data_IF_778806345619
#
_entry.id   IF_778806345619
#
_cell.length_a   1.000
_cell.length_b   1.000
_cell.length_c   1.000
_cell.angle_alpha   90.00
_cell.angle_beta   90.00
_cell.angle_gamma   90.00
#
_symmetry.space_group_name_H-M   'P 1'
#
loop_
_entity.id
_entity.type
_entity.pdbx_description
1 polymer ?
#
# COMPACT_ATOMS: atom_id res chain seq x y z
N UNK A 1 1.73 -5.13 34.82
CA UNK A 1 1.15 -6.18 34.70
C UNK A 1 1.51 -6.59 33.62
N UNK A 2 1.82 -8.65 33.52
CA UNK A 2 1.82 -9.26 32.08
C UNK A 2 0.88 -10.08 32.04
N UNK A 3 0.26 -10.01 31.20
CA UNK A 3 0.06 -11.69 30.64
C UNK A 3 0.64 -12.37 29.21
N UNK A 4 0.55 -13.86 29.66
CA UNK A 4 1.42 -14.86 28.89
C UNK A 4 0.58 -16.08 28.24
N UNK A 5 1.17 -16.30 26.94
CA UNK A 5 0.47 -17.48 26.78
C UNK A 5 1.74 -18.63 26.10
N UNK A 6 1.67 -19.93 26.41
CA UNK A 6 2.75 -21.02 26.11
C UNK A 6 3.84 -20.93 26.86
N UNK A 7 4.11 -19.98 27.84
CA UNK A 7 5.34 -19.57 28.89
C UNK A 7 5.77 -18.37 28.23
N UNK A 8 5.39 -17.89 27.50
CA UNK A 8 6.30 -16.33 27.07
C UNK A 8 4.95 -15.60 26.98
N UNK A 9 5.85 -13.55 27.64
CA UNK A 9 4.68 -12.84 28.09
C UNK A 9 4.82 -12.26 26.44
N UNK A 10 2.96 -12.11 26.22
CA UNK A 10 2.46 -11.63 24.93
C UNK A 10 1.85 -10.56 25.22
N UNK A 11 1.67 -9.46 26.66
CA UNK A 11 1.58 -8.42 26.92
C UNK A 11 1.95 -8.07 27.88
N UNK A 12 2.26 -6.73 28.20
CA UNK A 12 2.78 -6.20 29.52
C UNK A 12 2.05 -4.73 29.76
N UNK A 13 1.92 -4.46 31.05
CA UNK A 13 2.20 -3.21 31.14
C UNK A 13 2.79 -2.25 32.58
N UNK A 14 3.00 -1.39 32.28
CA UNK A 14 3.27 -0.33 33.31
C UNK A 14 3.06 0.89 33.70
N UNK A 15 1.88 0.96 34.13
CA UNK A 15 1.45 2.28 34.48
C UNK A 15 1.30 3.07 35.06
N UNK A 16 2.82 2.88 35.93
CA UNK A 16 3.39 3.95 36.33
C UNK A 16 4.69 4.69 35.10
N UNK A 17 4.86 4.07 34.32
CA UNK A 17 6.08 4.81 33.34
C UNK A 17 4.97 4.79 32.11
N UNK A 18 4.03 4.52 32.12
CA UNK A 18 3.10 4.72 30.50
C UNK A 18 3.10 3.89 29.29
N UNK A 19 4.14 2.68 29.86
CA UNK A 19 4.56 1.45 29.10
C UNK A 19 3.48 0.81 28.87
N UNK A 20 2.91 0.71 27.61
CA UNK A 20 1.93 -0.86 27.26
C UNK A 20 2.50 -1.23 25.91
N UNK A 21 2.71 -2.57 25.47
CA UNK A 21 3.12 -3.70 24.77
C UNK A 21 2.59 -5.28 24.52
N UNK A 22 2.75 -5.33 23.29
CA UNK A 22 1.56 -6.52 22.59
C UNK A 22 2.58 -6.89 21.84
N UNK A 23 2.63 -8.41 21.54
CA UNK A 23 3.63 -9.41 20.27
C UNK A 23 2.32 -9.81 19.29
N UNK A 24 1.39 -9.30 19.37
CA UNK A 24 0.50 -9.99 18.44
C UNK A 24 0.04 -8.39 17.23
N UNK A 25 -0.47 -8.66 16.36
CA UNK A 25 -1.29 -7.64 15.81
C UNK A 25 -2.58 -7.40 16.49
N UNK A 26 -2.82 -6.60 16.63
CA UNK A 26 -4.26 -5.74 16.82
C UNK A 26 -5.32 -5.32 15.69
N UNK A 27 -4.38 -4.87 14.77
CA UNK A 27 -5.29 -4.78 13.49
C UNK A 27 -5.86 -5.39 12.47
N UNK A 28 -5.92 -6.98 13.03
CA UNK A 28 -6.31 -8.13 12.75
C UNK A 28 -8.11 -8.13 13.02
N UNK A 29 -8.89 -8.58 11.94
CA UNK A 29 -10.16 -7.93 12.45
C UNK A 29 -10.79 -9.43 13.59
N UNK A 30 -10.19 -8.57 14.54
CA UNK A 30 -10.55 -9.37 16.11
C UNK A 30 -11.12 -8.36 16.86
N UNK A 31 -12.14 -8.25 17.55
CA UNK A 31 -13.05 -8.04 18.35
C UNK A 31 -12.15 -7.52 19.78
N UNK A 32 -11.19 -8.40 20.19
CA UNK A 32 -10.40 -8.02 21.21
C UNK A 32 -9.25 -7.16 21.00
N UNK A 33 -8.79 -7.28 20.14
CA UNK A 33 -7.69 -6.24 19.04
C UNK A 33 -7.89 -5.17 19.48
N UNK A 34 -9.21 -4.54 18.33
CA UNK A 34 -9.89 -3.38 18.48
C UNK A 34 -10.18 -3.03 19.84
N UNK A 35 -10.56 -3.42 20.65
CA UNK A 35 -11.19 -3.15 21.97
C UNK A 35 -9.79 -2.82 22.66
N UNK A 36 -8.67 -3.46 22.82
CA UNK A 36 -7.48 -3.24 23.27
C UNK A 36 -6.77 -1.25 22.70
N UNK A 37 -7.10 -1.53 21.39
CA UNK A 37 -6.90 -0.97 20.76
C UNK A 37 -7.58 0.82 21.20
N UNK A 38 -8.78 0.79 21.35
CA UNK A 38 -9.77 1.32 21.91
C UNK A 38 -9.32 2.08 23.25
N UNK A 39 -8.81 1.23 23.91
CA UNK A 39 -8.48 1.29 25.54
C UNK A 39 -7.50 2.09 25.45
N UNK A 40 -6.07 1.75 24.63
CA UNK A 40 -5.22 2.38 24.49
C UNK A 40 -5.71 3.77 23.87
N UNK A 41 -6.24 4.38 23.03
CA UNK A 41 -6.29 5.19 22.52
C UNK A 41 -7.24 6.10 23.55
N UNK A 42 -8.15 5.87 23.69
CA UNK A 42 -9.25 6.64 24.08
C UNK A 42 -9.07 6.96 26.11
N UNK A 43 -8.71 5.47 26.87
CA UNK A 43 -8.31 5.40 28.00
C UNK A 43 -7.30 5.65 28.37
N UNK A 44 -6.12 5.53 27.86
CA UNK A 44 -4.53 6.03 28.42
C UNK A 44 -4.29 7.35 27.43
N UNK A 45 -4.60 7.68 26.34
CA UNK A 45 -3.52 8.35 25.74
C UNK A 45 -4.95 9.38 25.57
N UNK A 46 -5.96 9.18 25.94
CA UNK A 46 -6.89 10.76 25.81
C UNK A 46 -7.40 11.34 24.78
N UNK A 47 -6.96 10.34 23.49
CA UNK A 47 -7.80 10.88 22.17
C UNK A 47 -9.12 10.83 22.04
N UNK A 48 -9.46 11.80 21.42
CA UNK A 48 -11.00 12.61 20.96
C UNK A 48 -10.89 11.68 19.48
N UNK A 49 -12.48 10.39 19.38
CA UNK A 49 -12.27 10.22 17.88
C UNK A 49 -13.17 11.01 16.89
N UNK A 50 -12.37 12.09 16.25
CA UNK A 50 -12.71 12.84 15.00
C UNK A 50 -12.46 12.14 14.01
N UNK A 51 -11.49 11.49 13.55
CA UNK A 51 -10.59 11.11 12.15
C UNK A 51 -12.10 9.99 11.93
N UNK A 52 -12.11 10.27 10.95
CA UNK A 52 -13.35 8.80 9.89
C UNK A 52 -12.88 8.44 8.75
N UNK A 53 -13.62 7.23 7.91
CA UNK A 53 -13.18 6.96 6.83
C UNK A 53 -13.59 7.93 5.45
N UNK A 54 -15.00 8.42 6.18
CA UNK A 54 -15.15 9.38 4.87
C UNK A 54 -14.66 10.54 4.57
N UNK A 55 -13.72 11.19 5.95
CA UNK A 55 -13.13 12.13 6.46
C UNK A 55 -11.62 11.99 5.45
N UNK A 56 -11.05 10.98 5.47
CA UNK A 56 -9.31 10.14 4.83
C UNK A 56 -10.05 9.95 3.58
N UNK A 57 -11.00 10.03 2.98
CA UNK A 57 -11.44 9.78 1.66
C UNK A 57 -11.75 11.33 1.02
N UNK A 58 -12.28 12.13 1.56
CA UNK A 58 -12.45 13.50 1.35
C UNK A 58 -11.40 14.16 1.11
N UNK A 59 -10.39 14.16 1.72
CA UNK A 59 -9.17 14.53 1.95
C UNK A 59 -8.41 14.15 0.68
N UNK A 60 -8.63 12.80 0.80
CA UNK A 60 -7.55 12.43 -0.36
C UNK A 60 -8.11 12.32 -2.02
N UNK A 61 -9.33 12.79 -1.95
CA UNK A 61 -9.99 13.19 -3.15
C UNK A 61 -9.63 14.75 -3.18
N UNK A 62 -9.32 15.16 -2.26
CA UNK A 62 -9.57 16.47 -2.28
C UNK A 62 -7.93 17.13 -2.75
N UNK A 63 -7.12 16.34 -2.50
CA UNK A 63 -5.33 16.52 -2.68
C UNK A 63 -5.17 15.95 -3.75
N UNK A 64 -5.70 15.16 -4.49
CA UNK A 64 -6.04 14.57 -5.69
C UNK A 64 -6.56 15.57 -7.01
N UNK A 65 -7.58 16.12 -6.39
CA UNK A 65 -8.19 16.68 -7.79
C UNK A 65 -7.43 18.05 -7.42
N UNK A 66 -6.54 18.70 -6.33
CA UNK A 66 -5.91 19.66 -6.56
C UNK A 66 -4.61 19.37 -7.38
N UNK A 67 -4.39 18.53 -7.22
CA UNK A 67 -3.09 17.84 -8.08
C UNK A 67 -3.44 17.60 -9.66
N UNK A 68 -4.52 17.32 -10.01
CA UNK A 68 -5.22 17.37 -11.40
C UNK A 68 -5.41 18.71 -12.06
N UNK A 69 -5.95 19.71 -10.88
CA UNK A 69 -5.76 21.37 -11.67
C UNK A 69 -4.42 21.74 -12.20
N UNK A 70 -3.08 21.25 -11.73
CA UNK A 70 -2.05 22.04 -12.21
C UNK A 70 -1.85 21.31 -13.50
N UNK A 71 -2.42 20.38 -14.22
CA UNK A 71 -2.22 19.98 -15.13
C UNK A 71 -1.04 18.58 -15.36
N UNK A 72 -0.80 17.38 -15.97
CA UNK A 72 -0.10 16.50 -16.02
C UNK A 72 -1.07 15.38 -16.11
N UNK A 73 -0.12 14.42 -16.22
CA UNK A 73 -0.70 12.95 -15.93
C UNK A 73 -0.22 11.98 -14.48
N UNK A 74 -1.41 11.71 -14.10
CA UNK A 74 -0.67 10.59 -12.57
C UNK A 74 -1.10 9.30 -13.01
N UNK A 75 0.40 8.37 -12.91
CA UNK A 75 0.85 7.16 -12.75
C UNK A 75 1.33 6.65 -11.89
N UNK A 76 0.35 5.58 -11.74
CA UNK A 76 -0.19 4.79 -10.65
C UNK A 76 0.61 3.29 -10.62
N UNK A 77 1.71 2.73 -9.68
CA UNK A 77 2.09 1.27 -9.43
C UNK A 77 0.89 0.50 -9.11
N UNK A 78 0.20 -0.42 -9.72
CA UNK A 78 -0.62 -1.46 -9.05
C UNK A 78 -0.15 -2.95 -9.04
N UNK A 79 -0.88 -3.75 -7.54
CA UNK A 79 -0.54 -4.90 -7.12
C UNK A 79 -1.17 -5.16 -6.65
N UNK A 80 -1.57 -4.58 -5.47
CA UNK A 80 -1.94 -5.02 -4.33
C UNK A 80 -3.31 -4.38 -4.20
N UNK A 81 -4.16 -4.34 -3.01
CA UNK A 81 -5.29 -3.95 -2.54
C UNK A 81 -5.47 -2.58 -2.62
N UNK A 82 -4.22 -2.27 -1.99
CA UNK A 82 -3.95 -0.98 -1.69
C UNK A 82 -3.63 0.37 -2.87
N UNK A 83 -3.15 0.03 -3.83
CA UNK A 83 -2.53 0.52 -4.51
C UNK A 83 -3.54 0.67 -5.60
N UNK A 84 -4.35 -0.32 -5.36
CA UNK A 84 -6.19 -0.37 -6.67
C UNK A 84 -6.67 0.57 -6.16
N UNK A 85 -7.10 0.67 -4.58
CA UNK A 85 -7.71 1.63 -4.11
C UNK A 85 -7.32 3.31 -4.59
N UNK A 86 -6.05 3.38 -4.35
CA UNK A 86 -4.88 4.57 -4.63
C UNK A 86 -5.35 4.85 -6.38
N UNK A 87 -5.38 3.83 -7.06
CA UNK A 87 -5.30 3.82 -8.32
C UNK A 87 -6.97 4.61 -8.90
N UNK A 88 -7.85 3.93 -8.20
CA UNK A 88 -9.02 4.08 -8.32
C UNK A 88 -9.67 5.95 -8.44
N UNK A 89 -8.84 6.47 -6.83
CA UNK A 89 -8.79 7.13 -6.04
C UNK A 89 -8.38 8.44 -7.12
N UNK A 90 -7.48 8.54 -8.13
CA UNK A 90 -6.50 8.78 -8.94
C UNK A 90 -7.14 9.00 -10.00
N UNK A 91 -8.21 7.77 -10.76
CA UNK A 91 -8.90 8.02 -11.84
C UNK A 91 -10.27 8.76 -11.66
N UNK A 92 -10.28 9.19 -10.33
CA UNK A 92 -11.55 9.85 -9.98
C UNK A 92 -11.68 11.33 -10.56
N UNK A 93 -9.89 11.71 -10.08
CA UNK A 93 -9.46 12.88 -9.77
C UNK A 93 -9.11 13.41 -11.85
N UNK A 94 -8.07 12.58 -12.47
CA UNK A 94 -7.74 12.73 -13.39
C UNK A 94 -7.96 11.95 -14.80
N UNK A 95 -8.89 11.30 -14.64
CA UNK A 95 -9.85 10.58 -15.81
C UNK A 95 -8.73 9.60 -16.85
N UNK A 96 -8.79 9.93 -17.87
CA UNK A 96 -7.69 9.69 -19.33
C UNK A 96 -6.61 9.65 -18.70
N UNK A 97 -5.94 11.24 -17.84
CA UNK A 97 -4.52 11.47 -17.66
C UNK A 97 -4.14 10.66 -16.64
N UNK A 98 -4.61 9.48 -15.95
CA UNK A 98 -4.17 8.20 -14.84
C UNK A 98 -3.73 7.16 -15.77
N UNK A 99 -2.78 6.85 -15.40
CA UNK A 99 -2.38 5.55 -16.04
C UNK A 99 -1.95 4.84 -15.30
N UNK A 100 -2.30 3.36 -14.68
CA UNK A 100 -1.65 2.19 -13.94
C UNK A 100 -0.74 1.40 -14.57
N UNK A 101 0.33 0.77 -13.96
CA UNK A 101 1.01 0.62 -14.13
C UNK A 101 1.46 -1.07 -13.67
N UNK A 102 1.36 -1.86 -14.10
CA UNK A 102 1.11 -3.29 -13.43
C UNK A 102 2.60 -3.91 -13.86
N UNK A 103 3.51 -4.18 -13.11
CA UNK A 103 4.84 -4.91 -13.24
C UNK A 103 5.12 -6.43 -12.92
N UNK A 104 5.13 -7.09 -13.78
CA UNK A 104 4.96 -8.67 -13.85
C UNK A 104 6.59 -9.16 -13.61
N UNK A 105 6.68 -9.68 -12.58
CA UNK A 105 7.91 -9.58 -12.09
C UNK A 105 8.40 -11.39 -11.87
N UNK A 106 7.89 -11.96 -12.27
CA UNK A 106 7.80 -13.48 -12.14
C UNK A 106 7.38 -13.91 -10.53
N UNK A 107 7.53 -13.30 -10.03
CA UNK A 107 7.19 -13.95 -8.53
C UNK A 107 5.55 -13.41 -7.94
N UNK A 108 4.76 -13.69 -8.58
CA UNK A 108 3.20 -13.05 -8.77
C UNK A 108 2.24 -14.72 -8.67
N UNK A 109 1.17 -14.81 -8.29
CA UNK A 109 0.52 -15.96 -8.11
C UNK A 109 0.00 -16.17 -9.80
N UNK A 110 -0.01 -17.47 -10.29
CA UNK A 110 -0.07 -17.53 -11.62
C UNK A 110 -1.61 -17.40 -11.99
N UNK A 111 -2.25 -16.07 -13.04
CA UNK A 111 -3.19 -15.95 -13.32
C UNK A 111 -3.03 -14.25 -12.74
N UNK A 112 -2.61 -13.53 -11.53
CA UNK A 112 -2.78 -12.60 -10.89
C UNK A 112 -2.65 -11.20 -12.08
N UNK A 113 -1.96 -11.30 -13.26
CA UNK A 113 -1.63 -10.27 -14.47
C UNK A 113 -3.32 -10.19 -14.47
N UNK A 114 -3.68 -11.56 -15.29
CA UNK A 114 -5.02 -11.56 -16.20
C UNK A 114 -6.02 -10.83 -15.25
N UNK A 115 -6.43 -11.09 -14.02
CA UNK A 115 -6.67 -10.76 -13.29
C UNK A 115 -7.01 -9.00 -13.04
N UNK A 116 -5.76 -8.70 -12.87
CA UNK A 116 -5.26 -7.15 -12.84
C UNK A 116 -6.18 -6.50 -14.29
N UNK A 117 -6.05 -7.17 -15.40
CA UNK A 117 -6.19 -6.75 -16.85
C UNK A 117 -7.75 -6.89 -16.14
N UNK A 118 -8.43 -8.21 -16.62
CA UNK A 118 -9.50 -8.10 -16.20
C UNK A 118 -10.39 -6.55 -15.51
N UNK A 119 -10.00 -6.25 -14.28
CA UNK A 119 -10.26 -5.60 -13.22
C UNK A 119 -10.39 -3.94 -13.92
N UNK A 120 -9.22 -3.50 -14.78
CA UNK A 120 -9.00 -2.49 -15.43
C UNK A 120 -9.97 -2.36 -16.67
N UNK A 121 -9.92 -2.90 -17.49
CA UNK A 121 -10.79 -3.25 -18.46
C UNK A 121 -11.77 -2.42 -17.89
N UNK A 122 -12.81 -3.71 -16.94
CA UNK A 122 -13.90 -3.56 -16.36
C UNK A 122 -14.26 -1.89 -15.64
N UNK A 123 -13.58 -0.86 -15.09
CA UNK A 123 -13.61 0.01 -14.74
C UNK A 123 -12.81 0.79 -15.83
N UNK A 124 -12.94 0.63 -16.61
CA UNK A 124 -12.05 1.28 -17.96
C UNK A 124 -11.28 2.25 -17.86
N UNK A 125 -10.20 1.91 -16.84
CA UNK A 125 -8.80 2.49 -16.40
C UNK A 125 -7.91 2.39 -17.19
N UNK A 126 -7.40 2.94 -18.19
CA UNK A 126 -6.03 3.10 -18.63
C UNK A 126 -4.67 2.26 -17.58
N UNK A 127 -4.47 0.74 -18.32
CA UNK A 127 -3.17 0.01 -17.75
C UNK A 127 -2.20 -0.56 -19.09
N UNK A 128 -1.00 -0.22 -18.28
CA UNK A 128 0.08 -0.98 -18.92
C UNK A 128 0.27 -2.21 -17.67
N UNK A 129 1.09 -3.10 -18.99
CA UNK A 129 1.67 -3.94 -18.08
C UNK A 129 2.88 -4.63 -18.69
N UNK A 130 3.95 -4.59 -17.88
CA UNK A 130 5.70 -4.48 -18.21
C UNK A 130 5.80 -5.98 -17.79
N UNK A 131 6.43 -7.05 -18.90
CA UNK A 131 6.70 -8.08 -18.23
C UNK A 131 8.18 -7.55 -17.81
N UNK A 132 9.05 -7.98 -16.53
CA UNK A 132 10.48 -7.63 -16.21
C UNK A 132 10.62 -8.74 -15.48
N UNK A 133 9.75 -10.30 -15.77
CA UNK A 133 9.75 -11.77 -14.37
C UNK A 133 11.45 -12.00 -15.49
N UNK A 134 12.09 -11.94 -15.80
CA UNK A 134 13.07 -12.12 -16.66
C UNK A 134 14.31 -11.06 -15.62
N UNK A 135 14.40 -10.21 -15.69
CA UNK A 135 15.24 -9.25 -15.16
C UNK A 135 15.23 -9.50 -13.61
N UNK A 136 13.95 -9.25 -12.99
CA UNK A 136 13.35 -9.60 -11.70
C UNK A 136 14.54 -10.78 -11.09
N UNK A 137 13.81 -11.82 -12.11
CA UNK A 137 14.41 -13.17 -11.46
C UNK A 137 16.01 -13.72 -11.82
N UNK A 138 16.81 -12.92 -12.76
CA UNK A 138 18.05 -12.92 -12.69
C UNK A 138 18.85 -12.05 -11.63
N UNK A 139 18.33 -10.86 -11.52
CA UNK A 139 18.70 -9.60 -10.01
C UNK A 139 18.52 -10.52 -8.70
N UNK A 140 17.69 -11.80 -8.57
CA UNK A 140 17.65 -12.40 -7.27
C UNK A 140 18.56 -13.42 -7.51
N UNK A 141 19.47 -13.93 -8.19
CA UNK A 141 20.52 -14.78 -8.38
C UNK A 141 21.51 -14.64 -7.24
N UNK A 142 21.81 -15.78 -6.05
CA UNK A 142 23.04 -15.33 -5.38
C UNK A 142 22.56 -14.44 -4.07
N UNK A 143 21.17 -14.48 -3.72
CA UNK A 143 21.08 -13.35 -2.59
C UNK A 143 20.12 -14.52 -2.04
N UNK A 144 20.40 -14.69 -0.51
CA UNK A 144 20.40 -15.80 -0.06
C UNK A 144 18.85 -15.20 1.52
N UNK A 145 19.03 -13.88 1.79
CA UNK A 145 18.68 -13.51 2.82
C UNK A 145 16.80 -13.21 2.26
N UNK A 146 16.06 -13.14 3.46
CA UNK A 146 14.74 -12.34 2.66
C UNK A 146 14.77 -11.13 2.50
N UNK A 147 16.04 -10.25 3.66
CA UNK A 147 15.93 -8.55 3.18
C UNK A 147 16.68 -8.51 1.75
N UNK A 148 17.81 -9.00 1.64
CA UNK A 148 18.57 -9.01 0.35
C UNK A 148 17.02 -9.07 -1.07
N UNK A 149 16.79 -9.95 -1.06
CA UNK A 149 15.39 -10.52 -2.10
C UNK A 149 14.27 -9.35 -1.92
N UNK A 150 13.92 -8.73 -0.87
CA UNK A 150 12.64 -7.53 -0.85
C UNK A 150 13.80 -6.51 -1.81
N UNK A 151 14.93 -6.09 -1.19
CA UNK A 151 15.65 -4.96 -1.29
C UNK A 151 15.79 -5.12 -2.94
N UNK A 152 15.86 -6.25 -3.87
CA UNK A 152 16.23 -5.98 -5.18
C UNK A 152 14.72 -5.75 -5.66
N UNK A 153 14.15 -6.61 -5.40
CA UNK A 153 12.34 -6.71 -6.23
C UNK A 153 12.11 -5.22 -6.29
N UNK A 154 12.13 -4.78 -4.68
CA UNK A 154 11.72 -3.10 -4.59
C UNK A 154 12.82 -1.82 -5.65
N UNK A 155 13.86 -2.28 -5.66
CA UNK A 155 14.87 -1.27 -6.46
C UNK A 155 13.94 -1.70 -7.90
N UNK A 156 14.62 -2.87 -8.43
CA UNK A 156 13.68 -3.06 -9.75
C UNK A 156 12.05 -2.70 -10.32
N UNK A 157 11.28 -2.86 -9.40
CA UNK A 157 10.01 -1.83 -9.57
C UNK A 157 10.09 -0.26 -9.54
N UNK A 158 10.74 0.04 -8.59
CA UNK A 158 10.82 1.49 -8.43
C UNK A 158 11.57 1.90 -9.80
N UNK A 159 12.32 1.46 -9.71
CA UNK A 159 13.33 1.87 -11.55
C UNK A 159 12.62 1.90 -12.73
N UNK A 160 11.81 0.82 -12.62
CA UNK A 160 11.08 0.41 -13.83
C UNK A 160 9.29 1.89 -13.49
N UNK A 161 9.26 2.14 -12.82
CA UNK A 161 8.19 3.07 -12.16
C UNK A 161 8.63 4.56 -12.76
N UNK A 162 10.20 4.38 -12.55
CA UNK A 162 10.79 6.10 -12.77
C UNK A 162 10.74 6.06 -14.63
N UNK A 163 10.82 5.06 -14.77
CA UNK A 163 11.36 5.22 -16.42
C UNK A 163 10.29 5.05 -17.27
N UNK A 164 8.81 4.56 -16.42
CA UNK A 164 7.22 4.56 -16.86
C UNK A 164 6.70 5.98 -17.08
N UNK A 165 7.60 6.51 -15.82
CA UNK A 165 6.61 7.98 -15.54
C UNK A 165 7.67 9.24 -16.59
N UNK A 166 8.52 8.43 -17.19
CA UNK A 166 9.33 9.61 -17.41
C UNK A 166 8.90 9.29 -19.53
N UNK A 167 8.58 8.27 -19.44
CA UNK A 167 8.12 7.82 -21.17
C UNK A 167 6.57 8.71 -20.97
N UNK A 168 5.92 9.06 -19.91
CA UNK A 168 4.83 9.50 -20.40
C UNK A 168 5.01 11.35 -20.56
N UNK A 169 4.76 11.71 -21.43
CA UNK A 169 5.39 12.96 -21.49
C UNK A 169 3.83 13.94 -21.00
N UNK A 170 4.53 14.76 -19.71
CA UNK A 170 3.68 15.56 -19.36
C UNK A 170 3.37 14.87 -17.32
N UNK A 171 3.94 13.66 -17.61
CA UNK A 171 3.94 13.11 -16.26
C UNK A 171 4.06 13.89 -15.10
N UNK A 172 3.53 13.94 -14.02
CA UNK A 172 3.99 15.29 -12.85
C UNK A 172 3.75 14.89 -11.45
N UNK A 173 3.02 13.53 -11.89
CA UNK A 173 2.25 12.81 -10.14
C UNK A 173 2.35 11.27 -10.44
N UNK A 174 3.37 10.96 -8.90
CA UNK A 174 3.81 9.64 -8.99
C UNK A 174 2.78 9.30 -7.80
N UNK A 175 1.77 8.18 -8.02
CA UNK A 175 0.71 7.60 -6.96
C UNK A 175 0.73 6.18 -6.46
#
# INVERSE_FOLDING_TARGET
>A
GTAGAGGCTVAFEDSKRSLFGVQFELERNDPDGSTILKNFARDICGCTPWFTMDAALAEARRALTEASIEGGFAVCGVGGVDSRVAAGLAHQAFGERMTAIYVETGLMRAGDGAAVRAIYEQLGMPLRVIDRAEDVLASLRGRQTMGEKRAVVVSCLHEEMIRQTEAIPGAKTLV
#
